data_IF_088843888120
#
_entry.id   IF_088843888120
#
_cell.length_a   1.000
_cell.length_b   1.000
_cell.length_c   1.000
_cell.angle_alpha   90.00
_cell.angle_beta   90.00
_cell.angle_gamma   90.00
#
_symmetry.space_group_name_H-M   'P 1'
#
loop_
_entity.id
_entity.type
_entity.pdbx_description
1 polymer ?
#
# COMPACT_ATOMS: atom_id res chain seq x y z
N UNK A 1 49.71 -17.22 4.06
CA UNK A 1 49.47 -18.19 3.01
C UNK A 1 48.17 -18.73 3.92
N UNK A 2 48.01 -19.30 5.17
CA UNK A 2 46.70 -20.24 6.20
C UNK A 2 45.58 -19.32 5.98
N UNK A 3 45.78 -17.97 5.98
CA UNK A 3 44.76 -17.00 6.39
C UNK A 3 43.62 -16.58 4.78
N UNK A 4 44.75 -16.90 3.79
CA UNK A 4 44.12 -16.38 2.73
C UNK A 4 43.13 -17.69 1.81
N UNK A 5 43.34 -18.91 2.31
CA UNK A 5 42.59 -19.89 1.64
C UNK A 5 41.50 -20.24 2.47
N UNK A 6 41.77 -20.38 4.29
CA UNK A 6 40.59 -20.14 5.15
C UNK A 6 39.78 -19.40 4.72
N UNK A 7 39.95 -17.99 4.78
CA UNK A 7 39.14 -16.72 4.13
C UNK A 7 38.32 -17.14 3.09
N UNK A 8 38.85 -18.02 1.74
CA UNK A 8 38.53 -17.87 0.36
C UNK A 8 37.32 -19.01 0.83
N UNK A 9 37.63 -20.29 1.59
CA UNK A 9 36.41 -21.40 2.14
C UNK A 9 35.49 -20.66 2.79
N UNK A 10 35.96 -20.15 3.48
CA UNK A 10 34.64 -19.25 4.30
C UNK A 10 33.89 -18.16 3.57
N UNK A 11 34.26 -17.42 2.40
CA UNK A 11 33.32 -17.00 1.75
C UNK A 11 32.92 -17.93 0.29
N UNK A 12 33.07 -18.57 -0.22
CA UNK A 12 32.10 -19.87 -0.50
C UNK A 12 30.88 -20.39 0.45
N UNK A 13 31.37 -20.61 1.84
CA UNK A 13 30.30 -21.08 2.51
C UNK A 13 29.54 -19.91 3.03
N UNK A 14 30.05 -18.38 3.07
CA UNK A 14 28.96 -17.35 3.14
C UNK A 14 27.92 -17.50 1.74
N UNK A 15 28.28 -17.37 0.62
CA UNK A 15 27.42 -17.44 -0.29
C UNK A 15 26.33 -18.87 -0.99
N UNK A 16 26.88 -20.21 -0.34
CA UNK A 16 25.78 -21.40 -0.04
C UNK A 16 24.72 -20.67 1.10
N UNK A 17 24.91 -20.27 2.33
CA UNK A 17 24.60 -19.79 3.01
C UNK A 17 23.47 -18.76 2.63
N UNK A 18 23.55 -18.08 1.94
CA UNK A 18 22.96 -16.92 1.25
C UNK A 18 21.67 -17.54 0.04
N UNK A 19 22.58 -18.43 -0.47
CA UNK A 19 21.53 -19.86 -1.17
C UNK A 19 20.11 -20.00 -0.54
N UNK A 20 20.82 -20.71 0.54
CA UNK A 20 20.00 -21.52 1.85
C UNK A 20 18.46 -20.95 2.52
N UNK A 21 19.40 -19.58 2.46
CA UNK A 21 18.49 -18.20 3.37
C UNK A 21 17.60 -17.98 2.27
N UNK A 22 18.40 -17.92 1.38
CA UNK A 22 17.20 -17.23 -0.23
C UNK A 22 16.26 -18.23 -0.30
N UNK A 23 16.27 -19.54 -0.67
CA UNK A 23 14.93 -20.62 -0.48
C UNK A 23 13.82 -20.50 0.47
N UNK A 24 14.89 -20.21 1.66
CA UNK A 24 14.09 -20.28 2.72
C UNK A 24 12.52 -18.90 2.93
N UNK A 25 13.20 -18.09 2.54
CA UNK A 25 12.86 -16.76 2.50
C UNK A 25 11.69 -16.65 1.26
N UNK A 26 12.26 -17.65 0.25
CA UNK A 26 11.40 -17.33 -1.06
C UNK A 26 10.27 -17.91 -0.60
N UNK A 27 10.13 -19.65 0.25
CA UNK A 27 9.21 -20.26 0.32
C UNK A 27 8.19 -19.64 0.95
N UNK A 28 9.03 -19.05 2.30
CA UNK A 28 7.98 -18.48 3.49
C UNK A 28 7.04 -17.13 2.47
N UNK A 29 7.87 -16.33 1.84
CA UNK A 29 6.94 -15.20 0.78
C UNK A 29 5.51 -16.14 0.42
N UNK A 30 5.77 -17.12 -0.29
CA UNK A 30 4.58 -17.76 -0.90
C UNK A 30 3.62 -18.41 0.10
N UNK A 31 4.23 -18.97 1.06
CA UNK A 31 3.14 -18.94 2.22
C UNK A 31 2.46 -17.73 3.15
N UNK A 32 3.25 -16.68 3.25
CA UNK A 32 2.37 -15.64 3.49
C UNK A 32 1.68 -15.04 2.53
N UNK A 33 1.48 -15.26 1.26
CA UNK A 33 0.63 -14.64 0.41
C UNK A 33 -0.20 -15.61 0.28
N UNK A 34 -0.25 -17.19 0.28
CA UNK A 34 -1.31 -17.94 0.13
C UNK A 34 -2.14 -17.57 1.42
N UNK A 35 -1.76 -17.66 2.97
CA UNK A 35 -2.58 -17.51 4.12
C UNK A 35 -2.98 -16.10 3.94
N UNK A 36 -2.38 -15.21 3.71
CA UNK A 36 -2.75 -13.87 3.35
C UNK A 36 -4.54 -13.72 2.44
N UNK A 37 -4.25 -14.20 1.60
CA UNK A 37 -5.55 -14.92 1.11
C UNK A 37 -6.72 -15.35 0.99
N UNK A 38 -6.24 -16.58 2.05
CA UNK A 38 -7.20 -17.02 2.86
C UNK A 38 -8.10 -16.84 3.93
N UNK A 39 -7.29 -15.59 4.75
CA UNK A 39 -7.47 -14.54 5.92
C UNK A 39 -8.59 -13.72 4.75
N UNK A 40 -8.25 -13.16 3.61
CA UNK A 40 -9.22 -12.03 2.72
C UNK A 40 -10.65 -13.05 2.52
N UNK A 41 -10.42 -14.03 2.29
CA UNK A 41 -11.57 -14.68 1.77
C UNK A 41 -12.13 -15.63 2.94
N UNK A 42 -11.94 -15.01 3.96
CA UNK A 42 -12.41 -15.31 5.67
C UNK A 42 -12.18 -16.65 5.98
N UNK A 43 -11.76 -17.71 4.92
CA UNK A 43 -11.46 -19.08 5.58
C UNK A 43 -10.22 -19.52 6.43
N UNK A 44 -9.64 -18.47 6.83
CA UNK A 44 -8.73 -18.61 8.50
C UNK A 44 -9.32 -17.51 9.64
N UNK A 45 -9.32 -17.35 10.55
CA UNK A 45 -9.77 -16.34 11.79
C UNK A 45 -8.66 -16.42 12.32
N UNK A 46 -7.42 -17.46 12.96
CA UNK A 46 -6.26 -17.02 13.55
C UNK A 46 -5.01 -18.04 12.83
N UNK A 47 -4.01 -17.60 12.74
CA UNK A 47 -3.29 -18.03 12.44
C UNK A 47 -2.04 -18.36 13.52
N UNK A 48 -1.44 -19.67 13.97
CA UNK A 48 -0.54 -19.78 15.12
C UNK A 48 0.71 -20.27 14.44
N UNK A 49 1.71 -20.04 15.24
CA UNK A 49 3.41 -19.92 15.26
C UNK A 49 3.51 -22.13 14.21
N UNK A 50 2.69 -22.49 15.17
CA UNK A 50 2.64 -23.89 14.34
C UNK A 50 2.24 -24.46 12.96
N UNK A 51 1.01 -23.09 12.54
CA UNK A 51 0.64 -23.29 11.57
C UNK A 51 1.55 -22.90 9.85
N UNK A 52 2.38 -22.00 10.78
CA UNK A 52 3.02 -21.28 9.74
C UNK A 52 4.36 -22.72 9.32
N UNK A 53 4.90 -23.18 10.55
CA UNK A 53 5.86 -23.49 10.49
C UNK A 53 5.83 -25.18 9.84
N UNK A 54 4.52 -25.74 10.08
CA UNK A 54 4.12 -26.55 9.17
C UNK A 54 4.37 -26.41 7.86
N UNK A 55 3.73 -25.27 7.41
CA UNK A 55 4.16 -25.31 5.94
C UNK A 55 5.04 -25.08 5.37
N UNK A 56 6.50 -24.26 6.23
CA UNK A 56 7.77 -24.02 5.92
C UNK A 56 8.72 -25.84 5.76
N UNK A 57 8.25 -26.43 7.06
CA UNK A 57 8.60 -27.49 7.45
C UNK A 57 9.37 -28.22 5.81
N UNK A 58 8.52 -28.77 4.83
CA UNK A 58 9.26 -29.45 3.78
C UNK A 58 10.60 -28.42 2.84
N UNK A 59 10.61 -27.12 2.95
CA UNK A 59 11.89 -26.33 2.27
C UNK A 59 13.19 -26.37 3.41
N UNK A 60 12.66 -26.37 4.88
CA UNK A 60 13.31 -26.44 5.96
C UNK A 60 14.14 -27.75 5.79
N UNK A 61 13.16 -29.06 5.50
CA UNK A 61 14.40 -30.39 5.55
C UNK A 61 15.17 -30.37 4.11
N UNK A 62 14.91 -29.83 3.17
CA UNK A 62 15.68 -29.65 1.80
C UNK A 62 16.52 -29.00 2.37
N UNK A 63 16.78 -27.69 2.64
CA UNK A 63 17.97 -27.04 3.39
C UNK A 63 18.52 -27.31 4.15
N UNK A 64 18.50 -27.83 4.93
CA UNK A 64 18.97 -29.11 6.05
C UNK A 64 20.11 -30.39 5.54
N UNK A 65 19.23 -30.77 4.20
CA UNK A 65 19.76 -31.72 3.66
C UNK A 65 21.11 -31.09 2.75
N UNK A 66 20.77 -29.95 2.17
CA UNK A 66 21.73 -29.20 1.21
C UNK A 66 22.90 -28.77 2.20
N UNK A 67 22.52 -28.53 3.15
CA UNK A 67 23.60 -28.23 4.17
C UNK A 67 24.28 -29.37 4.71
N UNK A 68 23.66 -30.41 4.99
CA UNK A 68 24.71 -31.17 5.67
C UNK A 68 25.47 -32.14 4.41
N UNK A 69 25.22 -31.85 3.29
CA UNK A 69 25.22 -32.28 2.18
C UNK A 69 26.63 -31.37 1.82
N UNK A 70 27.03 -30.47 1.74
CA UNK A 70 28.05 -29.19 1.93
C UNK A 70 28.83 -29.65 2.94
N UNK A 71 28.64 -29.60 3.64
CA UNK A 71 29.57 -29.61 5.06
C UNK A 71 30.10 -30.76 5.01
N UNK A 72 29.45 -32.08 4.55
CA UNK A 72 30.27 -33.33 4.64
C UNK A 72 30.64 -34.06 3.00
N UNK A 73 30.62 -33.43 2.24
CA UNK A 73 31.09 -33.63 1.15
C UNK A 73 32.30 -32.70 0.43
N UNK A 74 32.23 -31.43 0.61
CA UNK A 74 33.20 -30.71 0.24
C UNK A 74 34.60 -31.09 0.10
N UNK A 75 35.08 -30.36 -0.50
CA UNK A 75 36.68 -30.82 -0.84
C UNK A 75 37.48 -29.80 0.82
N UNK A 76 36.71 -28.79 1.36
CA UNK A 76 37.14 -28.05 2.20
C UNK A 76 36.73 -28.62 3.72
N UNK A 77 35.76 -30.26 3.81
CA UNK A 77 35.05 -30.22 4.61
C UNK A 77 35.45 -30.07 5.77
N UNK A 78 37.11 -30.65 6.41
CA UNK A 78 37.58 -30.61 7.54
C UNK A 78 37.96 -29.18 8.18
N UNK A 79 37.34 -27.96 6.88
CA UNK A 79 38.20 -26.74 7.24
C UNK A 79 36.81 -26.08 7.56
N UNK A 80 35.89 -26.94 6.93
CA UNK A 80 34.52 -25.88 7.22
C UNK A 80 33.82 -26.77 8.57
N UNK A 81 34.14 -28.01 8.95
CA UNK A 81 33.61 -28.49 10.19
C UNK A 81 33.83 -27.40 11.66
N UNK A 82 34.27 -26.45 11.83
CA UNK A 82 34.76 -25.51 12.77
C UNK A 82 33.51 -24.38 12.61
N UNK A 83 32.50 -24.26 11.31
CA UNK A 83 31.52 -23.06 11.27
C UNK A 83 30.66 -24.37 11.43
N UNK A 84 30.24 -25.44 11.03
CA UNK A 84 28.95 -26.25 11.09
C UNK A 84 27.98 -25.95 11.86
N UNK A 85 28.24 -25.74 13.31
CA UNK A 85 27.20 -25.66 14.38
C UNK A 85 27.01 -24.04 14.04
N UNK A 86 27.63 -23.35 14.18
CA UNK A 86 27.33 -21.45 13.90
C UNK A 86 26.24 -21.28 12.88
N UNK A 87 26.54 -22.10 11.64
CA UNK A 87 25.70 -22.07 10.72
C UNK A 87 24.30 -22.62 10.36
N UNK A 88 24.35 -23.79 11.18
CA UNK A 88 23.33 -24.62 11.92
C UNK A 88 22.13 -23.65 12.71
N UNK A 89 23.10 -22.67 13.48
CA UNK A 89 22.03 -21.92 14.38
C UNK A 89 21.91 -21.19 13.96
N UNK A 90 22.28 -20.36 12.77
CA UNK A 90 21.85 -19.49 12.13
C UNK A 90 20.75 -19.28 10.98
N UNK A 91 20.64 -20.55 10.48
CA UNK A 91 19.65 -20.77 9.54
C UNK A 91 18.03 -21.26 10.74
N UNK A 92 18.46 -22.20 11.68
CA UNK A 92 17.44 -21.89 12.52
C UNK A 92 16.78 -20.73 13.17
N UNK A 93 17.41 -19.92 13.45
CA UNK A 93 17.04 -18.37 13.50
C UNK A 93 16.49 -17.43 13.44
N UNK A 94 16.77 -17.78 11.81
CA UNK A 94 16.52 -17.02 10.55
C UNK A 94 15.18 -17.71 10.57
N UNK A 95 14.68 -19.02 10.41
CA UNK A 95 13.15 -19.52 10.26
C UNK A 95 12.76 -19.04 11.47
N UNK A 96 13.48 -19.55 12.71
CA UNK A 96 12.57 -19.01 13.97
C UNK A 96 11.93 -17.63 13.63
N UNK A 97 12.53 -16.61 13.08
CA UNK A 97 12.13 -15.35 12.96
C UNK A 97 11.66 -14.75 12.08
N UNK A 98 11.76 -15.16 10.50
CA UNK A 98 10.25 -15.45 9.83
C UNK A 98 8.98 -16.31 10.35
N UNK A 99 9.10 -17.05 11.00
CA UNK A 99 7.72 -17.54 11.29
C UNK A 99 6.47 -17.03 11.88
N UNK A 100 7.59 -16.08 13.60
CA UNK A 100 7.41 -15.43 14.08
C UNK A 100 6.52 -14.07 13.81
N UNK A 101 7.64 -13.65 12.93
CA UNK A 101 7.44 -12.26 11.73
C UNK A 101 5.91 -12.66 10.70
N UNK A 102 5.85 -13.52 10.11
CA UNK A 102 4.85 -14.10 8.80
C UNK A 102 3.40 -14.65 10.31
N UNK A 103 3.74 -14.85 11.29
CA UNK A 103 2.62 -14.96 12.43
C UNK A 103 1.94 -14.25 12.82
N UNK A 104 2.96 -12.49 13.34
CA UNK A 104 2.51 -11.64 13.68
C UNK A 104 1.49 -10.59 13.00
N UNK A 105 2.38 -10.68 11.04
CA UNK A 105 1.84 -9.73 10.72
C UNK A 105 0.27 -10.26 9.84
N UNK A 106 -0.12 -12.00 9.37
CA UNK A 106 -1.11 -12.50 9.26
C UNK A 106 -2.11 -12.07 10.60
N UNK A 107 -1.78 -12.08 11.88
CA UNK A 107 -2.39 -11.95 12.73
C UNK A 107 -2.96 -10.26 13.25
N UNK A 108 -2.15 -9.70 12.74
CA UNK A 108 -2.04 -8.26 12.24
C UNK A 108 -3.40 -7.23 11.37
N UNK A 109 -3.30 -8.48 10.32
CA UNK A 109 -4.69 -8.55 9.25
C UNK A 109 -5.95 -8.96 9.84
N UNK A 110 -5.83 -10.13 10.32
CA UNK A 110 -6.98 -11.18 11.14
C UNK A 110 -7.89 -9.47 11.73
N UNK A 111 -7.14 -9.31 12.99
CA UNK A 111 -7.42 -8.42 13.76
C UNK A 111 -7.92 -6.72 13.40
N UNK A 112 -7.55 -6.71 12.27
CA UNK A 112 -7.98 -5.38 11.36
C UNK A 112 -9.54 -5.72 10.53
N UNK A 113 -9.20 -7.09 10.02
CA UNK A 113 -10.70 -7.26 9.52
C UNK A 113 -11.59 -7.77 10.21
N UNK A 114 -11.52 -8.09 11.63
CA UNK A 114 -12.37 -8.18 12.99
C UNK A 114 -12.79 -6.68 13.53
N UNK A 115 -11.80 -5.95 13.42
CA UNK A 115 -12.24 -4.61 13.90
C UNK A 115 -13.42 -3.85 12.92
N UNK A 116 -12.91 -3.76 11.56
CA UNK A 116 -13.81 -3.27 10.64
C UNK A 116 -15.05 -4.24 10.63
N UNK A 117 -15.16 -5.46 10.34
CA UNK A 117 -16.09 -6.26 10.78
C UNK A 117 -17.28 -5.28 12.19
N UNK A 118 -16.49 -5.15 12.73
CA UNK A 118 -17.15 -5.02 14.86
C UNK A 118 -17.58 -3.14 14.24
N UNK A 119 -16.64 -2.45 13.59
CA UNK A 119 -17.16 -1.19 13.18
C UNK A 119 -18.65 -1.20 12.27
N UNK A 120 -18.58 -2.20 11.06
CA UNK A 120 -19.57 -1.92 10.00
C UNK A 120 -20.86 -2.81 11.18
N UNK A 121 -20.85 -3.85 12.13
CA UNK A 121 -21.84 -4.06 12.29
C UNK A 121 -22.50 -2.94 13.59
N UNK A 122 -21.65 -2.02 13.98
CA UNK A 122 -21.86 -1.24 15.20
C UNK A 122 -22.78 0.05 14.41
N UNK A 123 -22.01 0.50 13.27
CA UNK A 123 -22.60 1.05 12.03
C UNK A 123 -24.31 0.72 11.30
N UNK A 124 -24.87 -0.77 11.24
CA UNK A 124 -25.79 -0.73 11.20
C UNK A 124 -26.74 -1.12 12.21
N UNK A 125 -26.02 -1.14 13.29
CA UNK A 125 -27.09 -1.18 14.67
C UNK A 125 -27.20 0.03 15.24
N UNK A 126 -26.60 1.52 14.59
CA UNK A 126 -26.44 2.43 15.30
C UNK A 126 -27.68 3.15 13.76
N UNK A 127 -27.47 2.48 12.71
CA UNK A 127 -28.89 3.09 11.42
C UNK A 127 -30.15 2.47 12.14
N UNK A 128 -30.23 1.52 12.77
CA UNK A 128 -31.25 0.35 12.97
C UNK A 128 -32.13 1.36 14.32
N UNK A 129 -31.10 1.80 15.37
CA UNK A 129 -31.80 2.21 16.17
C UNK A 129 -32.14 3.89 16.31
N UNK A 130 -31.40 4.86 15.35
CA UNK A 130 -31.23 5.82 14.49
C UNK A 130 -33.31 6.39 14.17
N UNK A 131 -33.02 5.15 13.44
CA UNK A 131 -34.43 4.66 12.44
C UNK A 131 -35.78 4.44 13.54
N UNK A 132 -35.61 3.34 14.63
CA UNK A 132 -36.24 3.76 15.64
C UNK A 132 -36.82 4.80 16.12
N UNK A 133 -35.53 5.53 16.86
CA UNK A 133 -35.90 6.35 17.27
C UNK A 133 -36.77 7.52 16.54
N UNK A 134 -36.17 7.64 15.64
CA UNK A 134 -36.96 8.64 14.54
C UNK A 134 -38.62 8.18 14.45
N UNK A 135 -39.12 7.20 14.22
CA UNK A 135 -40.12 6.55 14.17
C UNK A 135 -41.31 6.94 15.33
N UNK A 136 -40.27 6.59 16.59
CA UNK A 136 -41.14 6.78 18.36
C UNK A 136 -41.43 8.50 18.24
N UNK A 137 -40.47 9.43 17.53
CA UNK A 137 -40.52 10.65 17.84
C UNK A 137 -41.66 10.57 17.46
N UNK A 138 -41.86 10.53 15.82
CA UNK A 138 -43.22 10.84 14.81
C UNK A 138 -44.20 10.26 14.87
N UNK A 139 -44.10 9.12 16.29
CA UNK A 139 -45.28 8.60 16.67
C UNK A 139 -46.01 9.99 18.15
N UNK A 140 -45.05 10.15 18.61
CA UNK A 140 -45.44 10.81 19.57
C UNK A 140 -46.06 12.30 19.47
N UNK A 141 -45.39 12.96 18.25
CA UNK A 141 -45.95 14.38 17.52
C UNK A 141 -47.25 14.53 16.37
N UNK A 142 -47.38 13.16 16.16
CA UNK A 142 -48.12 12.80 15.23
C UNK A 142 -49.81 13.87 14.95
N UNK A 143 -49.79 13.72 16.45
CA UNK A 143 -51.28 14.54 17.22
C UNK A 143 -51.38 15.84 17.86
N UNK A 144 -49.72 16.47 17.82
CA UNK A 144 -49.33 17.47 18.39
C UNK A 144 -49.00 18.95 17.75
N UNK A 145 -48.57 18.56 16.87
CA UNK A 145 -47.33 19.32 15.75
C UNK A 145 -48.34 19.80 14.30
N UNK A 146 -48.88 21.30 14.12
CA UNK A 146 -49.24 21.27 13.12
C UNK A 146 -47.92 22.24 12.24
N UNK A 147 -47.19 22.13 12.57
CA UNK A 147 -45.75 23.26 12.02
C UNK A 147 -44.65 22.03 11.65
N UNK A 148 -44.31 21.88 10.19
CA UNK A 148 -43.48 21.39 9.63
C UNK A 148 -42.12 21.84 10.77
N UNK A 149 -41.56 23.32 10.57
CA UNK A 149 -40.46 23.90 11.35
C UNK A 149 -40.00 23.51 12.85
N UNK A 150 -41.28 23.41 13.63
CA UNK A 150 -41.33 22.89 14.93
C UNK A 150 -40.97 21.64 15.19
N UNK A 151 -41.43 21.15 14.26
CA UNK A 151 -41.37 19.21 13.81
C UNK A 151 -39.83 19.45 14.07
N UNK A 152 -39.25 19.91 12.58
CA UNK A 152 -37.78 19.86 12.46
C UNK A 152 -36.93 20.54 13.92
N UNK A 153 -36.93 21.20 14.57
CA UNK A 153 -36.44 21.89 15.37
C UNK A 153 -36.77 21.20 16.67
N UNK A 154 -37.44 19.93 16.79
CA UNK A 154 -37.29 19.04 18.13
C UNK A 154 -36.63 17.87 17.59
N UNK A 155 -36.62 17.96 16.53
CA UNK A 155 -35.71 16.29 15.91
C UNK A 155 -34.16 16.94 16.02
N UNK A 156 -34.22 18.16 15.67
CA UNK A 156 -32.94 18.98 15.52
C UNK A 156 -32.31 18.83 17.41
N UNK A 157 -32.81 18.91 18.29
CA UNK A 157 -32.62 19.36 19.53
C UNK A 157 -32.09 17.60 20.32
N UNK A 158 -33.18 16.66 19.90
CA UNK A 158 -32.90 15.27 19.92
C UNK A 158 -31.75 14.64 19.34
N UNK A 159 -31.18 15.01 17.90
CA UNK A 159 -30.76 14.02 17.36
C UNK A 159 -29.02 14.20 17.96
N UNK A 160 -28.85 15.59 18.64
CA UNK A 160 -27.07 15.48 19.11
C UNK A 160 -26.88 14.53 20.79
N UNK A 161 -27.99 14.46 21.49
CA UNK A 161 -28.12 13.61 22.07
C UNK A 161 -28.06 11.87 21.85
N UNK A 162 -29.12 11.40 21.07
CA UNK A 162 -29.30 10.23 20.51
C UNK A 162 -28.14 9.86 19.96
N UNK A 163 -27.02 10.37 18.80
CA UNK A 163 -25.85 9.95 18.51
C UNK A 163 -24.51 10.12 19.87
N UNK A 164 -24.95 10.92 20.78
CA UNK A 164 -23.57 10.43 21.58
C UNK A 164 -23.98 9.95 22.56
N UNK A 165 -25.16 9.28 23.36
CA UNK A 165 -25.39 8.05 23.80
C UNK A 165 -25.59 6.67 22.82
N UNK A 166 -25.76 6.54 21.71
CA UNK A 166 -25.23 5.20 20.96
C UNK A 166 -23.86 5.06 20.56
N UNK A 167 -23.35 6.33 20.90
CA UNK A 167 -21.70 6.43 20.18
C UNK A 167 -20.55 6.47 21.75
N UNK A 168 -21.09 6.22 22.51
CA UNK A 168 -20.41 6.46 23.79
C UNK A 168 -19.26 5.18 24.39
N UNK A 169 -19.52 4.05 23.70
CA UNK A 169 -18.68 2.97 23.98
C UNK A 169 -18.21 2.31 22.87
N UNK A 170 -17.75 3.51 21.92
CA UNK A 170 -16.91 3.28 21.08
C UNK A 170 -15.31 3.47 20.85
N UNK A 171 -14.72 2.79 20.65
CA UNK A 171 -12.75 3.34 20.81
C UNK A 171 -12.49 3.77 19.72
N UNK A 172 -12.01 5.04 19.75
CA UNK A 172 -11.61 5.26 18.73
C UNK A 172 -10.04 4.35 17.79
N UNK A 173 -9.63 4.60 16.55
CA UNK A 173 -8.90 4.06 15.76
C UNK A 173 -7.71 4.56 16.24
N UNK A 174 -6.58 4.25 16.57
CA UNK A 174 -5.06 3.87 16.81
C UNK A 174 -4.41 4.82 15.62
N UNK A 175 -3.98 5.41 15.25
CA UNK A 175 -2.74 6.75 14.90
C UNK A 175 -1.96 5.49 13.80
N UNK A 176 -0.96 5.54 12.74
CA UNK A 176 -0.83 4.51 12.72
C UNK A 176 0.99 5.16 12.12
N UNK A 177 1.97 4.92 12.69
CA UNK A 177 3.29 4.58 12.41
C UNK A 177 3.89 4.28 11.56
N UNK A 178 4.36 5.01 10.21
CA UNK A 178 5.06 4.77 9.36
C UNK A 178 6.28 4.38 9.01
N UNK A 179 6.98 5.42 9.99
CA UNK A 179 8.11 5.31 10.11
C UNK A 179 9.04 4.10 10.78
N UNK A 180 8.29 4.21 11.92
CA UNK A 180 8.45 2.27 12.83
C UNK A 180 8.07 1.19 12.03
N UNK A 181 6.92 0.99 11.16
CA UNK A 181 6.77 0.03 10.36
C UNK A 181 7.61 -0.33 9.33
N UNK A 182 8.13 0.93 8.21
CA UNK A 182 9.01 0.91 7.55
C UNK A 182 10.86 0.38 8.59
N UNK A 183 10.75 0.51 9.41
CA UNK A 183 11.65 -0.19 10.25
C UNK A 183 11.49 -1.42 10.33
N UNK A 184 10.48 -2.35 10.62
CA UNK A 184 10.22 -3.61 10.72
C UNK A 184 10.20 -3.79 10.02
N UNK A 185 9.74 -3.47 8.68
CA UNK A 185 9.85 -4.20 6.79
C UNK A 185 10.95 -4.16 6.35
N UNK A 186 11.93 -3.47 6.72
CA UNK A 186 13.69 -3.43 6.44
C UNK A 186 14.48 -4.39 7.26
N UNK A 187 13.78 -4.53 8.12
CA UNK A 187 14.45 -5.61 9.11
C UNK A 187 13.74 -6.98 8.53
N UNK A 188 12.99 -7.05 8.66
CA UNK A 188 12.16 -8.32 7.57
C UNK A 188 12.93 -8.62 6.70
N UNK A 189 13.25 -7.63 5.62
CA UNK A 189 13.65 -7.97 4.42
C UNK A 189 15.50 -8.32 4.53
N UNK A 190 15.40 -8.14 5.30
CA UNK A 190 16.98 -8.87 5.90
C UNK A 190 18.16 -7.93 6.07
N UNK A 191 17.74 -6.57 6.26
CA UNK A 191 18.42 -5.37 5.98
C UNK A 191 18.97 -5.30 7.82
N UNK A 192 20.68 -4.90 7.79
CA UNK A 192 21.34 -4.93 8.97
C UNK A 192 20.60 -3.51 9.88
N UNK A 193 20.51 -4.02 11.21
CA UNK A 193 19.80 -2.81 12.30
C UNK A 193 20.69 -0.82 11.59
N UNK A 194 22.22 -1.19 12.11
CA UNK A 194 23.07 -0.56 11.79
C UNK A 194 22.91 0.14 10.69
N UNK A 195 22.52 -0.26 9.88
CA UNK A 195 22.70 0.17 8.26
C UNK A 195 21.04 0.94 8.02
N UNK A 196 20.30 0.66 8.84
CA UNK A 196 18.96 1.60 8.74
C UNK A 196 18.87 2.78 9.29
N UNK A 197 19.39 2.06 11.29
CA UNK A 197 19.65 3.08 11.85
C UNK A 197 20.32 4.65 11.23
N UNK A 198 21.60 4.39 10.62
CA UNK A 198 22.64 5.28 10.08
C UNK A 198 21.68 5.83 8.84
N UNK A 199 21.01 4.84 7.84
CA UNK A 199 20.11 6.07 7.13
C UNK A 199 18.81 6.80 7.32
N UNK A 200 18.25 6.16 8.49
CA UNK A 200 17.50 7.25 9.05
C UNK A 200 18.31 8.56 9.69
N UNK A 201 19.05 8.09 10.55
CA UNK A 201 20.25 9.13 11.42
C UNK A 201 20.25 10.29 10.37
N UNK A 202 21.20 10.08 9.03
CA UNK A 202 21.77 11.16 8.28
C UNK A 202 20.68 11.72 7.31
N UNK A 203 19.33 10.91 7.28
CA UNK A 203 18.25 11.11 6.39
C UNK A 203 18.56 11.47 4.77
N UNK A 204 19.69 10.48 4.64
CA UNK A 204 20.40 10.60 3.17
C UNK A 204 19.49 10.03 2.52
N UNK A 205 18.61 9.17 2.63
CA UNK A 205 17.76 9.03 2.01
C UNK A 205 16.78 9.95 0.62
N UNK A 206 16.05 11.18 1.70
CA UNK A 206 15.93 12.56 1.52
C UNK A 206 15.99 12.69 0.36
N UNK A 207 17.50 12.65 0.09
CA UNK A 207 18.02 13.37 -0.98
C UNK A 207 18.47 12.41 -2.25
N UNK A 208 17.58 11.07 -2.16
CA UNK A 208 19.25 10.52 -2.99
C UNK A 208 18.74 10.73 -4.63
N UNK A 209 17.55 11.22 -4.71
CA UNK A 209 17.40 11.90 -5.84
C UNK A 209 17.92 13.09 -6.23
N UNK A 210 18.72 13.91 -5.81
CA UNK A 210 19.25 14.76 -5.46
C UNK A 210 20.93 14.77 -5.34
N UNK A 211 21.64 13.70 -5.25
CA UNK A 211 22.92 12.81 -5.37
C UNK A 211 23.60 13.15 -6.40
N UNK A 212 24.38 14.03 -6.76
CA UNK A 212 25.28 13.91 -8.27
C UNK A 212 25.88 12.85 -8.47
N UNK A 213 26.44 12.17 -7.19
CA UNK A 213 27.23 10.90 -7.44
C UNK A 213 26.99 9.97 -6.81
N UNK A 214 26.30 9.07 -7.14
CA UNK A 214 25.83 7.89 -7.02
C UNK A 214 27.35 6.80 -6.54
N UNK A 215 28.39 7.43 -6.78
CA UNK A 215 29.64 6.43 -6.48
C UNK A 215 29.55 5.78 -5.00
N UNK A 216 29.29 6.67 -4.23
CA UNK A 216 28.93 6.24 -2.65
C UNK A 216 28.71 4.95 -2.69
N UNK A 217 27.30 4.31 -3.61
CA UNK A 217 26.57 3.50 -3.29
C UNK A 217 26.83 2.19 -4.41
N UNK A 218 27.81 2.13 -5.02
CA UNK A 218 28.44 1.21 -6.02
C UNK A 218 29.58 0.69 -5.48
N UNK A 219 29.77 -1.17 -5.57
CA UNK A 219 30.78 -2.21 -4.90
C UNK A 219 31.66 -2.30 -6.65
N UNK A 220 32.71 -2.18 -7.19
CA UNK A 220 33.51 -2.98 -7.96
C UNK A 220 33.66 -3.99 -8.22
N UNK A 221 33.06 -4.90 -9.37
CA UNK A 221 33.53 -6.27 -9.40
C UNK A 221 34.74 -6.81 -9.66
N UNK A 222 35.57 -7.75 -8.40
CA UNK A 222 37.03 -7.43 -8.39
C UNK A 222 38.28 -7.81 -9.60
N UNK A 223 37.75 -7.59 -10.60
CA UNK A 223 38.51 -8.08 -12.04
C UNK A 223 39.32 -7.08 -12.38
N UNK A 224 39.02 -5.85 -11.81
CA UNK A 224 39.69 -4.89 -12.24
C UNK A 224 40.48 -3.73 -11.67
N UNK A 225 41.92 -4.23 -11.17
CA UNK A 225 42.54 -3.57 -10.23
C UNK A 225 43.27 -2.40 -11.18
N UNK A 226 43.05 -1.10 -10.74
CA UNK A 226 43.50 0.14 -11.30
C UNK A 226 43.48 1.28 -12.47
N UNK A 227 41.94 1.30 -12.56
CA UNK A 227 41.35 2.88 -13.28
C UNK A 227 40.37 3.13 -12.05
N UNK A 228 40.72 4.85 -11.83
CA UNK A 228 39.29 5.52 -11.45
C UNK A 228 38.17 5.22 -12.38
N UNK A 229 37.52 4.42 -12.36
CA UNK A 229 36.09 4.57 -13.11
C UNK A 229 35.23 5.90 -12.78
N UNK A 230 35.62 6.96 -12.89
CA UNK A 230 34.75 7.92 -12.97
C UNK A 230 33.10 7.60 -13.65
N UNK A 231 32.24 7.78 -12.77
CA UNK A 231 31.08 7.32 -13.10
C UNK A 231 30.42 8.06 -14.14
N UNK A 232 30.11 7.75 -15.25
CA UNK A 232 29.52 9.03 -16.66
C UNK A 232 28.49 9.87 -16.24
N UNK A 233 28.24 10.64 -16.80
CA UNK A 233 27.11 11.60 -16.94
C UNK A 233 25.65 10.62 -17.07
N UNK A 234 25.95 9.86 -17.95
CA UNK A 234 25.20 9.20 -18.52
C UNK A 234 24.55 8.21 -17.47
N UNK A 235 25.77 7.36 -17.02
CA UNK A 235 25.23 6.37 -15.22
C UNK A 235 25.37 7.07 -14.24
N UNK A 236 25.19 8.35 -13.98
CA UNK A 236 24.39 8.57 -12.94
C UNK A 236 22.79 8.86 -13.07
N UNK A 237 22.74 9.59 -14.59
CA UNK A 237 21.11 9.68 -14.97
C UNK A 237 20.43 8.19 -15.30
N UNK A 238 21.53 7.29 -15.80
CA UNK A 238 20.49 5.93 -15.63
C UNK A 238 19.79 5.90 -14.08
N UNK A 239 20.98 6.08 -12.66
CA UNK A 239 20.57 5.57 -11.71
C UNK A 239 19.53 6.90 -11.53
N UNK A 240 19.60 7.67 -11.46
CA UNK A 240 18.51 9.00 -11.24
C UNK A 240 16.71 8.40 -11.71
N UNK A 241 16.56 8.20 -13.33
CA UNK A 241 15.97 7.45 -13.88
C UNK A 241 15.00 6.05 -13.51
N UNK A 242 15.95 5.32 -13.11
CA UNK A 242 15.74 3.97 -12.33
C UNK A 242 14.58 4.63 -11.08
N UNK A 243 15.52 5.62 -10.15
CA UNK A 243 14.67 5.77 -8.56
C UNK A 243 13.40 6.72 -8.76
N UNK A 244 13.48 7.28 -10.17
CA UNK A 244 12.03 8.16 -10.37
C UNK A 244 11.01 6.95 -10.86
N UNK A 245 11.42 5.66 -11.91
CA UNK A 245 10.27 4.18 -12.29
C UNK A 245 10.47 4.17 -11.24
N UNK A 246 11.14 3.58 -10.11
CA UNK A 246 10.52 2.60 -8.60
C UNK A 246 9.87 3.73 -7.94
N UNK A 247 10.12 5.04 -7.63
CA UNK A 247 9.13 5.78 -6.93
C UNK A 247 7.39 5.80 -7.57
N UNK A 248 7.68 6.14 -8.94
CA UNK A 248 6.07 5.72 -9.58
C UNK A 248 5.13 4.53 -9.43
N UNK A 249 5.90 3.55 -9.91
CA UNK A 249 5.51 2.51 -9.57
C UNK A 249 5.24 1.84 -7.83
N UNK A 250 6.10 2.19 -7.12
CA UNK A 250 5.57 1.93 -5.35
C UNK A 250 4.55 3.14 -5.11
N UNK A 251 4.66 4.42 -5.31
CA UNK A 251 3.48 5.01 -5.21
C UNK A 251 2.15 4.82 -5.68
N UNK A 252 1.61 4.11 -7.28
CA UNK A 252 1.37 3.84 -7.45
C UNK A 252 0.26 2.99 -6.92
N UNK A 253 1.29 1.70 -7.22
CA UNK A 253 0.79 0.36 -5.76
C UNK A 253 0.36 0.78 -4.61
N UNK A 254 0.95 1.62 -3.73
CA UNK A 254 0.57 1.86 -2.22
C UNK A 254 -1.01 2.75 -2.56
N UNK A 255 -1.34 3.41 -3.62
CA UNK A 255 -2.37 4.59 -3.87
C UNK A 255 -3.58 3.42 -4.49
N UNK A 256 -3.26 2.74 -4.59
CA UNK A 256 -4.34 1.75 -5.20
C UNK A 256 -5.00 0.50 -3.74
N UNK A 257 -4.21 0.27 -2.83
CA UNK A 257 -4.43 -0.26 -1.85
C UNK A 257 -6.06 0.38 -1.05
N UNK A 258 -6.87 0.05 -0.53
CA UNK A 258 -7.99 0.08 -0.06
C UNK A 258 -8.07 1.01 1.33
N UNK A 259 -7.06 1.82 1.75
CA UNK A 259 -6.25 2.06 3.09
C UNK A 259 -7.83 3.28 3.81
N UNK A 260 -8.36 4.02 2.57
CA UNK A 260 -9.87 4.82 3.02
C UNK A 260 -10.74 3.89 3.38
N UNK A 261 -10.82 2.47 3.02
CA UNK A 261 -12.17 1.55 3.19
C UNK A 261 -11.91 0.88 4.42
N UNK A 262 -10.46 -0.07 4.15
CA UNK A 262 -10.49 -0.96 4.97
C UNK A 262 -9.32 -0.77 6.45
N UNK A 263 -8.85 0.19 6.42
CA UNK A 263 -7.33 0.72 7.11
C UNK A 263 -6.03 0.74 6.60
N UNK A 264 -5.21 1.30 7.29
CA UNK A 264 -3.78 1.33 6.65
C UNK A 264 -3.57 -0.43 7.28
N UNK A 265 -2.59 -1.13 6.32
CA UNK A 265 -1.82 -2.49 6.76
C UNK A 265 -0.41 -2.25 6.69
N UNK A 266 0.59 -2.72 7.92
CA UNK A 266 1.79 -2.56 7.21
C UNK A 266 2.16 -4.21 5.94
N UNK A 267 1.24 -4.54 5.85
CA UNK A 267 1.53 -5.34 4.46
C UNK A 267 1.52 -4.49 3.12
N UNK A 268 1.14 -3.18 3.11
CA UNK A 268 1.32 -2.58 2.14
C UNK A 268 2.56 -1.94 2.04
N UNK A 269 3.88 -1.79 3.16
CA UNK A 269 4.90 -0.97 3.13
C UNK A 269 5.56 -2.49 2.48
N UNK A 270 5.40 -3.82 3.28
CA UNK A 270 6.04 -4.72 3.10
C UNK A 270 6.16 -5.44 1.36
N UNK A 271 4.74 -4.64 0.32
CA UNK A 271 4.80 -5.15 -0.22
C UNK A 271 5.62 -4.64 -1.52
N UNK A 272 5.89 -2.77 -1.33
CA UNK A 272 6.79 -2.10 -1.97
C UNK A 272 7.98 -2.17 -1.69
N UNK A 273 8.64 -1.73 -0.86
CA UNK A 273 9.78 -3.16 0.04
C UNK A 273 10.52 -3.66 -0.83
N UNK A 274 9.59 -4.98 -0.98
CA UNK A 274 9.90 -6.34 -1.63
C UNK A 274 10.52 -5.94 -3.43
N UNK A 275 8.84 -5.71 -3.74
CA UNK A 275 9.14 -4.50 -5.11
C UNK A 275 10.44 -3.98 -5.70
N UNK A 276 11.08 -2.66 -4.57
CA UNK A 276 12.31 -2.30 -4.54
C UNK A 276 13.55 -2.87 -4.34
N UNK A 277 13.02 -4.10 -3.84
CA UNK A 277 14.36 -5.13 -3.49
C UNK A 277 14.33 -5.56 -5.21
N UNK A 278 13.50 -6.17 -5.51
CA UNK A 278 13.28 -7.16 -6.75
C UNK A 278 14.06 -5.91 -8.02
N UNK A 279 13.07 -4.44 -7.81
CA UNK A 279 13.80 -4.04 -8.98
C UNK A 279 15.03 -3.31 -9.04
N UNK A 280 15.73 -3.10 -7.36
CA UNK A 280 17.24 -3.11 -7.47
C UNK A 280 18.04 -4.47 -8.20
N UNK A 281 17.82 -5.41 -7.67
CA UNK A 281 18.62 -6.39 -8.16
C UNK A 281 18.26 -6.60 -9.96
N UNK A 282 16.90 -6.65 -10.22
CA UNK A 282 17.10 -6.75 -12.12
C UNK A 282 17.79 -5.04 -12.86
N UNK A 283 17.88 -4.32 -11.88
CA UNK A 283 18.33 -3.46 -12.64
C UNK A 283 19.96 -3.27 -12.67
N UNK A 284 20.80 -3.85 -11.50
CA UNK A 284 22.23 -4.12 -11.49
C UNK A 284 22.51 -5.59 -12.06
N UNK A 285 21.21 -6.40 -12.55
CA UNK A 285 22.08 -7.18 -13.83
C UNK A 285 22.35 -7.01 -14.98
N UNK A 286 23.79 -7.43 -15.44
CA UNK A 286 24.58 -7.47 -16.54
C UNK A 286 24.90 -5.73 -16.29
N UNK A 287 24.97 -4.81 -15.11
CA UNK A 287 25.87 -3.94 -15.21
C UNK A 287 27.37 -4.32 -15.12
N UNK A 288 27.96 -3.50 -15.17
CA UNK A 288 29.88 -3.78 -14.48
C UNK A 288 29.87 -3.33 -13.52
N UNK A 289 28.91 -3.03 -12.67
CA UNK A 289 29.23 -2.71 -11.23
C UNK A 289 28.10 -3.39 -10.47
N UNK A 290 27.98 -2.94 -8.94
CA UNK A 290 27.03 -4.10 -8.20
C UNK A 290 26.62 -2.72 -7.17
N UNK A 291 24.96 -2.27 -6.95
CA UNK A 291 24.59 -1.95 -5.89
C UNK A 291 24.63 -2.23 -4.39
N UNK A 292 25.13 -1.26 -3.38
CA UNK A 292 25.58 -1.48 -1.93
C UNK A 292 24.04 -1.76 -1.90
N UNK A 293 23.89 -2.51 -0.53
CA UNK A 293 22.95 -2.48 0.53
C UNK A 293 21.97 -1.35 0.82
N UNK A 294 23.20 -0.69 1.40
CA UNK A 294 22.48 0.93 1.65
C UNK A 294 21.54 1.54 0.40
N UNK A 295 21.97 1.31 -0.71
CA UNK A 295 20.83 1.38 -1.71
C UNK A 295 19.87 1.80 -1.74
N UNK A 296 19.49 -0.03 -1.56
CA UNK A 296 18.10 -0.30 -1.39
C UNK A 296 17.46 0.35 -0.19
N UNK A 297 18.35 0.09 1.10
CA UNK A 297 17.69 0.53 2.19
C UNK A 297 17.57 1.49 2.53
N UNK A 298 17.62 3.17 1.05
CA UNK A 298 17.75 4.59 1.14
C UNK A 298 16.21 4.53 0.12
N UNK A 299 16.46 3.84 -1.03
CA UNK A 299 15.65 3.93 -1.59
C UNK A 299 14.19 3.40 -1.16
N UNK A 300 14.20 2.27 -0.27
CA UNK A 300 13.15 1.72 0.01
C UNK A 300 12.15 3.46 1.38
N UNK A 301 13.44 3.27 2.06
CA UNK A 301 12.74 4.69 2.78
C UNK A 301 12.56 6.04 1.83
N UNK A 302 12.67 6.21 1.12
CA UNK A 302 12.75 7.56 0.11
C UNK A 302 10.99 6.89 -0.39
N UNK A 303 10.99 6.04 -0.96
CA UNK A 303 9.66 5.58 -1.93
C UNK A 303 8.30 5.56 -0.43
N UNK A 304 8.93 5.55 1.14
CA UNK A 304 7.96 5.29 1.63
C UNK A 304 7.56 6.58 2.63
N UNK A 305 8.73 7.17 2.62
CA UNK A 305 8.52 8.58 3.20
C UNK A 305 7.66 9.22 2.19
N UNK A 306 7.87 9.36 0.88
CA UNK A 306 6.85 9.48 -0.43
C UNK A 306 5.29 9.36 -0.36
N UNK A 307 5.81 8.57 0.35
CA UNK A 307 4.21 8.00 0.32
C UNK A 307 3.35 8.03 2.09
N UNK A 308 3.89 8.42 2.64
CA UNK A 308 3.31 8.90 4.28
C UNK A 308 2.20 9.60 4.46
N UNK A 309 2.18 10.75 3.65
CA UNK A 309 1.30 11.82 3.78
C UNK A 309 -0.23 10.81 2.86
N UNK A 310 0.23 10.48 1.86
CA UNK A 310 -0.77 10.01 1.76
C UNK A 310 -1.77 8.57 2.80
N UNK A 311 -0.71 7.91 3.18
CA UNK A 311 -1.01 6.92 3.71
C UNK A 311 -2.15 7.78 5.27
N UNK A 312 -0.87 8.25 5.75
CA UNK A 312 -2.10 9.20 6.79
C UNK A 312 -3.25 10.34 6.72
N UNK A 313 -3.43 10.76 5.36
CA UNK A 313 -4.62 11.26 4.89
C UNK A 313 -6.10 10.14 5.13
N UNK A 314 -5.45 8.92 3.72
CA UNK A 314 -6.12 7.91 3.95
C UNK A 314 -6.49 7.49 5.23
N UNK A 315 -5.95 7.05 5.90
CA UNK A 315 -5.98 6.62 7.22
C UNK A 315 -6.81 7.18 8.16
N UNK A 316 -6.49 8.80 7.83
CA UNK A 316 -7.48 9.75 8.71
C UNK A 316 -8.81 9.56 8.24
N UNK A 317 -8.94 9.70 6.44
CA UNK A 317 -10.27 9.58 6.37
C UNK A 317 -11.09 8.07 6.84
N UNK A 318 -10.51 6.71 7.02
CA UNK A 318 -10.63 5.91 7.45
C UNK A 318 -11.44 5.94 8.89
N UNK A 319 -10.62 7.00 9.59
CA UNK A 319 -10.52 7.20 10.96
C UNK A 319 -11.93 7.83 11.20
N UNK A 320 -12.09 9.21 9.98
CA UNK A 320 -13.55 9.85 9.83
C UNK A 320 -14.88 8.83 9.58
N UNK A 321 -14.52 7.58 9.67
CA UNK A 321 -15.40 7.32 9.31
C UNK A 321 -15.94 5.79 10.40
N UNK A 322 -15.39 6.72 11.67
CA UNK A 322 -15.44 6.51 12.97
C UNK A 322 -17.13 6.36 13.00
N UNK A 323 -17.37 5.80 14.27
CA UNK A 323 -19.07 5.60 14.86
C UNK A 323 -19.53 6.59 15.13
N UNK A 324 -19.18 8.10 15.51
CA UNK A 324 -19.64 9.10 15.83
C UNK A 324 -19.31 10.09 14.80
N UNK A 325 -18.21 10.46 13.95
CA UNK A 325 -18.87 10.94 12.67
C UNK A 325 -19.29 10.43 11.42
N UNK A 326 -19.52 9.08 11.51
CA UNK A 326 -20.46 8.01 10.77
C UNK A 326 -22.10 8.56 11.17
N UNK A 327 -22.05 8.46 12.39
CA UNK A 327 -23.80 8.81 12.82
C UNK A 327 -23.91 10.31 12.71
N UNK A 328 -23.20 11.19 12.79
CA UNK A 328 -23.41 12.56 12.71
C UNK A 328 -23.84 12.70 11.10
N UNK A 329 -22.99 12.42 9.96
CA UNK A 329 -23.32 12.65 8.97
C UNK A 329 -24.66 11.62 8.17
N UNK A 330 -25.39 11.15 9.12
CA UNK A 330 -26.61 10.24 8.51
C UNK A 330 -27.92 11.76 9.02
N UNK A 331 -27.48 12.58 9.69
CA UNK A 331 -28.27 13.13 10.41
C UNK A 331 -29.56 13.79 9.14
N UNK A 332 -29.26 14.35 8.20
CA UNK A 332 -30.34 14.67 6.93
C UNK A 332 -31.19 13.43 6.49
N UNK A 333 -30.31 12.07 6.05
CA UNK A 333 -31.16 10.91 5.83
C UNK A 333 -31.65 10.52 6.83
N UNK A 334 -31.74 10.63 8.56
CA UNK A 334 -33.18 10.41 9.42
C UNK A 334 -34.24 11.20 9.49
N UNK A 335 -33.35 12.88 9.18
CA UNK A 335 -34.67 13.96 9.55
C UNK A 335 -35.70 13.33 8.08
N UNK A 336 -35.60 13.21 7.05
CA UNK A 336 -36.40 13.10 6.37
C UNK A 336 -37.14 11.32 6.27
N UNK A 337 -37.08 10.16 7.16
CA UNK A 337 -37.62 9.09 7.53
C UNK A 337 -38.42 9.48 8.46
N UNK A 338 -37.86 10.61 9.57
CA UNK A 338 -38.65 11.22 10.71
C UNK A 338 -39.72 11.97 9.89
N UNK A 339 -39.56 12.96 8.86
CA UNK A 339 -40.88 13.70 7.83
C UNK A 339 -41.74 13.12 7.89
N UNK A 340 -41.05 12.22 6.86
CA UNK A 340 -41.93 10.60 6.13
C UNK A 340 -42.97 10.17 7.05
N UNK A 341 -41.88 9.62 8.70
CA UNK A 341 -43.47 8.98 9.25
C UNK A 341 -44.40 10.11 9.68
N UNK A 342 -43.83 11.38 9.94
CA UNK A 342 -44.99 12.40 10.56
C UNK A 342 -46.16 12.80 9.34
N UNK A 343 -45.80 12.66 8.23
CA UNK A 343 -47.06 12.46 7.36
C UNK A 343 -47.78 10.63 6.92
N UNK A 344 -47.21 10.26 7.74
CA UNK A 344 -48.40 8.75 8.15
C UNK A 344 -47.89 8.29 6.76
N UNK A 345 -46.37 7.96 6.21
CA UNK A 345 -46.11 7.33 5.37
C UNK A 345 -45.43 5.87 6.06
N UNK A 346 -45.75 4.57 5.24
CA UNK A 346 -45.48 3.12 5.69
C UNK A 346 -43.80 2.90 6.12
N UNK A 347 -43.58 2.44 6.80
CA UNK A 347 -42.26 2.12 6.84
C UNK A 347 -41.26 1.43 5.68
N UNK A 348 -42.00 0.68 4.83
CA UNK A 348 -41.75 0.42 3.28
C UNK A 348 -41.26 1.40 2.71
N UNK A 349 -42.56 2.51 2.31
CA UNK A 349 -41.81 3.63 1.88
C UNK A 349 -40.47 4.61 2.46
N UNK A 350 -41.04 4.78 3.60
CA UNK A 350 -39.70 5.33 3.83
C UNK A 350 -38.40 4.74 3.67
N UNK A 351 -38.14 3.38 3.78
CA UNK A 351 -36.89 2.59 3.47
C UNK A 351 -36.53 2.50 1.89
N UNK A 352 -37.88 2.75 0.81
CA UNK A 352 -37.63 2.87 -0.35
C UNK A 352 -36.82 4.30 -0.77
N UNK A 353 -37.27 5.26 -0.07
CA UNK A 353 -36.88 6.47 0.03
C UNK A 353 -35.48 6.77 0.26
N UNK A 354 -35.36 5.90 1.35
CA UNK A 354 -33.67 6.12 1.81
C UNK A 354 -32.25 5.19 1.40
N UNK A 355 -33.43 4.00 0.92
CA UNK A 355 -32.50 3.31 -0.27
C UNK A 355 -32.30 4.24 -1.83
N UNK A 356 -33.01 4.78 -2.03
CA UNK A 356 -33.06 5.28 -3.18
C UNK A 356 -32.04 6.64 -3.07
N UNK A 357 -32.22 7.26 -2.11
CA UNK A 357 -31.31 8.43 -1.81
C UNK A 357 -30.02 7.94 -1.50
N UNK A 358 -29.68 6.86 -1.04
CA UNK A 358 -28.13 6.31 -0.81
C UNK A 358 -27.88 5.71 -2.27
N UNK A 359 -28.34 4.65 -3.08
CA UNK A 359 -27.93 4.50 -4.87
C UNK A 359 -27.71 6.26 -5.15
N UNK A 360 -28.50 6.94 -5.55
CA UNK A 360 -28.42 8.01 -6.52
C UNK A 360 -27.10 8.54 -6.64
N UNK A 361 -26.15 8.55 -5.84
CA UNK A 361 -24.96 9.16 -5.94
C UNK A 361 -24.28 8.31 -6.81
N UNK A 362 -24.17 6.55 -6.28
CA UNK A 362 -23.46 5.63 -7.36
C UNK A 362 -23.94 5.68 -8.79
N UNK A 363 -25.70 5.81 -8.89
CA UNK A 363 -26.04 5.53 -10.00
C UNK A 363 -25.67 6.70 -10.97
N UNK A 364 -25.88 8.27 -9.95
CA UNK A 364 -25.37 9.15 -11.18
C UNK A 364 -23.63 9.18 -11.66
N UNK A 365 -23.21 8.53 -10.87
CA UNK A 365 -21.65 8.16 -11.08
C UNK A 365 -21.17 7.33 -12.32
N UNK A 366 -22.61 6.14 -12.14
CA UNK A 366 -22.19 4.75 -12.86
C UNK A 366 -22.78 5.22 -14.64
N UNK A 367 -23.87 6.07 -14.64
CA UNK A 367 -24.45 6.98 -15.72
C UNK A 367 -23.55 7.82 -16.42
N UNK A 368 -22.97 8.60 -15.58
CA UNK A 368 -21.68 9.47 -15.76
C UNK A 368 -20.57 9.03 -16.39
N UNK A 369 -20.45 8.03 -15.89
CA UNK A 369 -18.78 6.97 -16.62
C UNK A 369 -19.13 6.22 -18.02
N UNK A 370 -20.50 5.57 -17.98
CA UNK A 370 -20.91 5.52 -19.40
C UNK A 370 -21.20 6.56 -20.33
N UNK A 371 -21.55 7.52 -19.86
CA UNK A 371 -21.90 8.77 -20.59
C UNK A 371 -20.58 9.10 -21.08
N UNK A 372 -19.53 9.29 -20.44
CA UNK A 372 -18.09 9.44 -20.70
C UNK A 372 -17.45 8.92 -21.80
N UNK A 373 -18.18 7.15 -21.73
CA UNK A 373 -17.41 6.23 -22.19
C UNK A 373 -18.10 6.55 -23.98
N UNK A 374 -19.14 6.30 -24.01
CA UNK A 374 -20.34 6.57 -25.06
C UNK A 374 -19.81 8.29 -25.96
N UNK A 375 -19.37 9.43 -25.07
CA UNK A 375 -18.84 10.30 -25.92
C UNK A 375 -17.70 10.28 -26.36
N UNK A 376 -17.02 9.64 -25.90
CA UNK A 376 -15.28 9.95 -26.35
C UNK A 376 -15.11 8.59 -27.65
N UNK A 377 -16.29 7.47 -27.51
CA UNK A 377 -16.50 6.57 -28.70
C UNK A 377 -17.03 7.41 -29.45
N UNK A 378 -17.95 8.43 -29.87
CA UNK A 378 -18.67 9.19 -31.00
C UNK A 378 -17.59 10.30 -31.06
N UNK A 379 -16.57 10.81 -30.39
CA UNK A 379 -15.54 11.64 -31.06
C UNK A 379 -14.91 10.83 -31.77
N UNK A 380 -14.66 9.78 -31.18
CA UNK A 380 -13.27 8.90 -32.01
C UNK A 380 -13.97 8.08 -33.72
N UNK A 381 -14.99 8.34 -33.82
CA UNK A 381 -16.04 7.96 -34.61
C UNK A 381 -16.36 8.32 -35.42
N UNK A 382 -16.65 10.08 -35.24
CA UNK A 382 -17.46 10.74 -35.91
C UNK A 382 -16.57 12.47 -36.01
N UNK A 383 -15.16 12.93 -35.07
CA UNK A 383 -14.76 14.20 -34.86
C UNK A 383 -13.34 13.87 -35.85
N UNK A 384 -13.12 14.50 -36.79
CA UNK A 384 -11.64 14.06 -37.51
C UNK A 384 -10.44 14.20 -36.45
N UNK A 385 -10.63 15.05 -35.52
CA UNK A 385 -9.36 15.34 -34.65
C UNK A 385 -8.82 14.23 -33.44
N UNK A 386 -10.16 13.11 -33.09
CA UNK A 386 -9.90 12.18 -32.69
C UNK A 386 -10.22 11.15 -33.32
N UNK A 387 -10.22 11.30 -34.59
CA UNK A 387 -10.60 9.88 -35.24
C UNK A 387 -8.89 9.51 -35.84
N UNK A 388 -8.52 8.20 -34.99
CA UNK A 388 -6.96 7.88 -35.39
C UNK A 388 -5.75 7.44 -34.26
N UNK A 389 -4.87 8.00 -34.22
CA UNK A 389 -3.49 7.70 -33.32
C UNK A 389 -3.00 9.30 -33.10
N UNK A 390 -2.24 9.18 -32.02
CA UNK A 390 -1.79 10.01 -31.45
C UNK A 390 -1.35 11.64 -32.31
N UNK A 391 -0.21 10.73 -33.32
CA UNK A 391 -0.30 12.33 -34.27
C UNK A 391 -1.02 12.77 -35.50
N UNK A 392 -2.47 12.19 -35.18
CA UNK A 392 -3.42 12.63 -35.71
C UNK A 392 -4.44 13.57 -34.58
N UNK A 393 -4.06 13.29 -33.54
CA UNK A 393 -4.81 14.66 -32.38
C UNK A 393 -3.51 15.92 -32.40
N UNK A 394 -2.29 15.50 -32.25
CA UNK A 394 -1.25 16.33 -32.28
C UNK A 394 -1.37 17.42 -33.19
N UNK A 395 -1.67 16.88 -34.69
CA UNK A 395 -1.29 17.83 -35.44
C UNK A 395 -2.77 18.64 -35.79
N UNK A 396 -3.55 18.36 -35.55
CA UNK A 396 -5.15 19.09 -35.04
C UNK A 396 -4.58 20.39 -34.07
N UNK A 397 -3.70 19.71 -33.00
CA UNK A 397 -3.99 20.75 -31.83
C UNK A 397 -2.66 22.01 -32.32
N UNK A 398 -1.58 21.48 -33.15
CA UNK A 398 -1.10 22.32 -33.71
C UNK A 398 -1.22 23.38 -34.25
N UNK A 399 -2.62 22.72 -35.51
CA UNK A 399 -2.81 23.36 -36.36
C UNK A 399 -3.95 24.66 -35.83
N UNK A 400 -4.46 24.39 -34.71
CA UNK A 400 -5.54 25.76 -34.18
C UNK A 400 -4.65 26.38 -33.73
N UNK A 401 -3.63 25.98 -32.65
CA UNK A 401 -2.70 27.10 -32.17
C UNK A 401 -1.98 28.05 -33.28
N UNK A 402 -1.73 27.62 -34.43
CA UNK A 402 -1.13 28.16 -35.90
C UNK A 402 -2.32 28.83 -36.32
N UNK A 403 -3.59 28.80 -36.66
CA UNK A 403 -4.81 29.43 -37.15
C UNK A 403 -5.39 30.05 -35.91
N UNK A 404 -4.73 30.40 -34.77
CA UNK A 404 -5.63 31.34 -32.98
C UNK A 404 -4.55 32.49 -33.54
N UNK A 405 -3.17 32.21 -33.84
CA UNK A 405 -1.67 32.64 -33.60
C UNK A 405 -1.50 32.91 -32.05
N UNK A 406 -1.78 31.49 -31.37
CA UNK A 406 -1.49 31.55 -30.09
C UNK A 406 -0.61 31.02 -29.37
N UNK A 407 0.77 32.15 -28.94
CA UNK A 407 1.89 31.97 -28.41
C UNK A 407 1.80 31.29 -27.31
N UNK A 408 1.05 31.91 -26.70
CA UNK A 408 0.64 31.83 -25.35
C UNK A 408 0.47 29.62 -24.66
N UNK A 409 -0.67 29.42 -25.88
CA UNK A 409 -0.97 28.49 -26.10
C UNK A 409 0.26 27.73 -26.10
N UNK A 410 1.43 27.89 -27.16
CA UNK A 410 2.24 27.04 -27.89
C UNK A 410 3.05 26.80 -26.62
N UNK A 411 3.74 27.87 -25.71
CA UNK A 411 4.29 27.22 -24.79
C UNK A 411 3.88 27.16 -23.94
N UNK A 412 2.18 27.08 -23.50
CA UNK A 412 1.89 26.09 -22.55
C UNK A 412 1.64 24.46 -23.52
N UNK A 413 1.70 24.09 -24.61
CA UNK A 413 1.79 23.23 -25.27
C UNK A 413 3.37 22.39 -24.63
N UNK A 414 4.04 23.26 -25.17
CA UNK A 414 5.55 22.68 -25.13
C UNK A 414 5.85 22.63 -23.98
N UNK A 415 5.55 23.29 -22.55
CA UNK A 415 5.80 23.08 -21.02
C UNK A 415 4.73 22.08 -20.28
N UNK A 416 3.56 21.85 -21.18
CA UNK A 416 3.03 21.26 -20.09
C UNK A 416 1.90 20.84 -21.53
N UNK A 417 1.88 19.77 -21.71
CA UNK A 417 1.60 19.14 -22.98
C UNK A 417 -0.34 18.69 -22.74
N UNK A 418 0.22 17.94 -21.49
CA UNK A 418 -1.44 17.39 -21.08
C UNK A 418 -1.68 18.71 -20.73
N UNK A 419 -1.80 19.65 -19.91
CA UNK A 419 -2.33 20.86 -19.61
C UNK A 419 -3.29 21.44 -20.86
N UNK A 420 -2.77 21.36 -21.92
CA UNK A 420 -2.86 22.23 -23.18
C UNK A 420 -4.03 21.03 -24.07
N UNK A 421 -3.19 19.94 -24.02
CA UNK A 421 -4.42 19.09 -24.97
C UNK A 421 -5.82 18.69 -23.93
N UNK A 422 -6.22 18.83 -22.41
CA UNK A 422 -7.20 19.04 -21.65
C UNK A 422 -8.10 20.01 -21.80
N UNK A 423 -7.08 21.35 -22.14
CA UNK A 423 -7.95 22.53 -22.76
C UNK A 423 -8.75 22.45 -24.61
N UNK A 424 -7.70 21.66 -25.37
CA UNK A 424 -8.36 21.53 -26.52
C UNK A 424 -9.56 20.57 -27.00
N UNK A 425 -9.41 19.41 -25.74
CA UNK A 425 -10.58 18.45 -25.70
C UNK A 425 -12.06 19.32 -25.14
#
# INVERSE_FOLDING_TARGET
FKNTYEISVYRKLEVEYGTWTWTLRNEMLDIENQLNTQIENGRVETVSRDDVYRQIKGAHAEVTKKMKDYFDKDEDSEMLAQWRHRFETKIREVLDGMVEQVTKKLNNVIQQKKACKELDDKKMEIENKLLQKSKELAQELKDKAKDENELQKHFESLWAGWVSKLTAGAKPIADVDIAADATVVLMDLGFEWNIINEAKERRSFKKILETGNYSQYVTKHKKQVHKWYFFTHEEQEMIRGFIRTVEEKSLTTIQSRPVETKGYNITYLQEVAINVKKSVSEFQCGKKYALKKEFTVDLTLYVLDRSERWLKDSHRRFKDNDVFAYAKSKKEQFNKAFTGFCKGSSSAVVFAELICDQLKPSITEAVGNDSARNLADEMRCNHPAFKGNRRNLEKHVLRSLAENEDFGGCMTYIHKPQEHVERFI
#
